data_IF_511435632039
#
_entry.id   IF_511435632039
#
_cell.length_a   1.000
_cell.length_b   1.000
_cell.length_c   1.000
_cell.angle_alpha   90.00
_cell.angle_beta   90.00
_cell.angle_gamma   90.00
#
_symmetry.space_group_name_H-M   'P 1'
#
loop_
_entity.id
_entity.type
_entity.pdbx_description
1 polymer ?
#
# COMPACT_ATOMS: atom_id res chain seq x y z
N UNK A 1 -23.93 16.15 -13.45
CA UNK A 1 -22.49 15.85 -13.68
C UNK A 1 -21.93 14.87 -12.96
N UNK A 2 -20.74 14.22 -13.81
CA UNK A 2 -20.20 13.11 -13.14
C UNK A 2 -19.06 13.44 -11.97
N UNK A 3 -19.30 13.47 -11.21
CA UNK A 3 -17.89 13.20 -9.78
C UNK A 3 -16.88 12.58 -10.78
N UNK A 4 -16.25 12.84 -11.40
CA UNK A 4 -15.52 11.87 -12.04
C UNK A 4 -14.14 13.43 -10.78
N UNK A 5 -14.19 13.02 -9.88
CA UNK A 5 -13.31 13.85 -8.86
C UNK A 5 -12.09 14.42 -9.20
N UNK A 6 -11.83 15.86 -8.75
CA UNK A 6 -11.02 16.69 -9.57
C UNK A 6 -9.99 16.22 -9.43
N UNK A 7 -9.16 15.50 -9.01
CA UNK A 7 -8.13 13.88 -8.53
C UNK A 7 -8.08 13.06 -10.19
N UNK A 8 -8.97 13.15 -10.78
CA UNK A 8 -9.52 12.07 -11.58
C UNK A 8 -8.92 12.77 -12.38
N UNK A 9 -9.51 14.36 -12.64
CA UNK A 9 -8.96 15.13 -13.63
C UNK A 9 -7.93 15.38 -14.25
N UNK A 10 -6.99 15.95 -12.79
CA UNK A 10 -5.89 15.99 -12.66
C UNK A 10 -4.57 15.19 -12.75
N UNK A 11 -5.19 13.41 -12.90
CA UNK A 11 -4.42 12.39 -13.07
C UNK A 11 -4.58 12.45 -14.74
N UNK A 12 -5.63 12.53 -15.21
CA UNK A 12 -5.50 12.59 -16.78
C UNK A 12 -4.96 13.78 -17.29
N UNK A 13 -4.86 14.85 -16.87
CA UNK A 13 -4.01 15.86 -17.17
C UNK A 13 -2.77 16.09 -17.17
N UNK A 14 -2.11 15.54 -16.12
CA UNK A 14 -1.51 15.21 -15.98
C UNK A 14 -0.48 14.02 -16.53
N UNK A 15 -1.43 12.99 -17.59
CA UNK A 15 -1.16 12.03 -17.93
C UNK A 15 -0.55 12.59 -19.51
N UNK A 16 -1.48 13.18 -20.06
CA UNK A 16 -1.10 14.38 -21.14
C UNK A 16 0.18 15.03 -21.12
N UNK A 17 0.36 16.11 -20.02
CA UNK A 17 1.63 16.64 -20.09
C UNK A 17 2.80 15.62 -19.51
N UNK A 18 2.85 14.40 -19.66
CA UNK A 18 3.65 13.85 -18.91
C UNK A 18 4.38 14.07 -17.61
N UNK A 19 3.16 14.94 -16.53
CA UNK A 19 3.53 15.80 -15.38
C UNK A 19 3.91 14.58 -14.36
N UNK A 20 5.26 14.05 -13.19
CA UNK A 20 5.49 13.46 -12.36
C UNK A 20 4.30 12.97 -11.89
N UNK A 21 2.79 13.53 -11.39
CA UNK A 21 1.84 14.04 -10.13
C UNK A 21 1.99 13.44 -8.75
N UNK A 22 2.29 11.64 -9.08
CA UNK A 22 2.19 11.09 -7.65
C UNK A 22 3.72 10.31 -7.83
N UNK A 23 3.81 10.43 -6.68
CA UNK A 23 5.31 9.79 -5.76
C UNK A 23 5.35 9.02 -5.18
N UNK A 24 6.34 8.38 -5.08
CA UNK A 24 6.26 7.37 -3.23
C UNK A 24 7.72 7.27 -3.22
N UNK A 25 7.78 7.50 -1.23
CA UNK A 25 9.24 7.67 -1.09
C UNK A 25 9.57 6.34 0.19
N UNK A 26 10.06 5.23 -0.61
CA UNK A 26 10.96 4.01 0.20
C UNK A 26 12.33 4.80 1.18
N UNK A 27 11.63 5.33 2.48
CA UNK A 27 12.26 5.89 3.34
C UNK A 27 13.34 4.93 3.84
N UNK A 28 13.53 4.08 4.09
CA UNK A 28 13.98 2.57 4.54
C UNK A 28 14.18 1.68 4.58
N UNK A 29 14.56 0.24 3.85
CA UNK A 29 14.32 -1.02 3.88
C UNK A 29 14.13 -1.87 5.26
N UNK A 30 14.17 -1.07 6.73
CA UNK A 30 14.58 -1.49 7.73
C UNK A 30 12.92 -2.13 8.22
N UNK A 31 12.74 -3.00 9.23
CA UNK A 31 11.14 -3.09 9.23
C UNK A 31 11.12 -3.85 10.44
N UNK A 32 10.19 -3.27 11.30
CA UNK A 32 9.99 -4.35 12.87
C UNK A 32 9.59 -5.83 12.88
N UNK A 33 8.95 -5.75 11.62
CA UNK A 33 8.51 -7.38 11.25
C UNK A 33 9.47 -8.02 10.15
N UNK A 34 9.58 -9.34 10.09
CA UNK A 34 10.21 -10.04 9.13
C UNK A 34 9.38 -11.34 8.21
N UNK A 35 8.22 -10.85 7.22
CA UNK A 35 7.06 -11.36 6.88
C UNK A 35 7.64 -12.16 5.85
N UNK A 36 7.77 -12.74 5.32
CA UNK A 36 8.19 -14.36 4.96
C UNK A 36 8.05 -13.56 2.87
N UNK A 37 6.83 -12.93 2.78
CA UNK A 37 6.58 -12.32 1.37
C UNK A 37 6.97 -11.12 1.24
N UNK A 38 7.75 -10.37 2.26
CA UNK A 38 8.48 -9.04 2.00
C UNK A 38 8.89 -8.84 0.65
N UNK A 39 8.98 -7.52 0.03
CA UNK A 39 9.81 -7.94 -0.66
C UNK A 39 10.82 -6.31 -1.16
N UNK A 40 10.88 -5.46 0.35
CA UNK A 40 11.17 -4.74 0.31
C UNK A 40 12.22 -4.57 1.22
N UNK A 41 11.97 -5.45 2.38
CA UNK A 41 12.58 -5.52 3.68
C UNK A 41 14.45 -6.22 3.58
N UNK A 42 14.98 -5.29 4.12
CA UNK A 42 16.33 -5.90 4.14
C UNK A 42 16.80 -5.56 6.20
N UNK A 43 17.59 -6.87 6.13
CA UNK A 43 18.32 -6.71 7.29
C UNK A 43 19.48 -5.81 7.39
N UNK A 44 19.66 -5.33 8.73
CA UNK A 44 20.63 -4.39 8.82
C UNK A 44 22.13 -4.36 7.89
N UNK A 45 22.32 -5.16 7.71
CA UNK A 45 24.22 -5.49 7.30
C UNK A 45 23.79 -5.61 5.55
N UNK A 46 22.43 -6.13 5.24
CA UNK A 46 22.39 -6.31 3.95
C UNK A 46 21.97 -4.65 3.58
N UNK A 47 21.36 -3.97 4.06
CA UNK A 47 21.06 -2.52 3.68
C UNK A 47 22.57 -1.75 3.82
N UNK A 48 23.50 -2.06 4.47
CA UNK A 48 24.40 -1.31 5.06
C UNK A 48 25.28 -2.06 4.01
N UNK A 49 25.14 -3.11 3.43
CA UNK A 49 26.29 -3.58 2.01
C UNK A 49 25.73 -2.37 0.57
N UNK A 50 24.55 -2.11 0.37
CA UNK A 50 23.93 -1.80 -0.52
C UNK A 50 23.64 -0.05 -0.19
N UNK A 51 24.24 0.77 0.36
CA UNK A 51 24.80 1.71 1.20
C UNK A 51 24.11 2.82 1.93
N UNK A 52 23.68 4.16 1.95
CA UNK A 52 23.08 4.68 3.27
C UNK A 52 21.96 4.64 3.28
N UNK A 53 21.27 5.12 4.84
CA UNK A 53 20.16 5.74 4.25
C UNK A 53 19.89 7.32 4.33
N UNK A 54 19.47 7.72 3.28
CA UNK A 54 18.87 9.35 2.93
C UNK A 54 18.80 9.57 4.93
N UNK A 55 19.35 11.19 4.93
CA UNK A 55 18.80 11.59 5.73
C UNK A 55 17.52 12.48 5.76
N UNK A 56 16.53 13.21 6.73
CA UNK A 56 15.31 13.58 5.92
C UNK A 56 15.86 14.87 5.15
N UNK A 57 16.88 15.59 5.74
CA UNK A 57 17.24 16.45 4.42
C UNK A 57 17.77 16.30 3.09
N UNK A 58 17.96 15.12 2.65
CA UNK A 58 18.34 14.45 1.80
C UNK A 58 17.07 14.11 0.81
N UNK A 59 15.97 13.74 1.89
CA UNK A 59 14.61 13.42 1.01
C UNK A 59 13.97 14.80 1.44
N UNK A 60 13.78 15.96 2.34
CA UNK A 60 13.17 17.17 1.71
C UNK A 60 14.29 18.00 0.80
N UNK A 61 15.15 17.87 -0.15
CA UNK A 61 16.05 18.52 -1.01
C UNK A 61 15.13 17.40 -2.40
N UNK A 62 15.10 16.09 -2.44
CA UNK A 62 14.51 15.84 -3.53
C UNK A 62 13.28 15.96 -3.49
N UNK A 63 11.94 15.93 -2.47
CA UNK A 63 10.90 16.30 -2.74
C UNK A 63 10.81 17.76 -2.99
N UNK A 64 11.64 18.89 -2.77
CA UNK A 64 11.27 20.00 -3.70
C UNK A 64 11.84 20.07 -4.74
N UNK A 65 12.64 19.46 -5.04
CA UNK A 65 12.88 18.90 -6.92
C UNK A 65 11.45 18.52 -7.22
N UNK A 66 11.00 17.43 -6.77
CA UNK A 66 9.43 16.56 -7.26
C UNK A 66 8.87 18.05 -7.52
N UNK A 67 8.39 18.67 -6.34
CA UNK A 67 7.69 19.48 -6.49
C UNK A 67 7.47 20.80 -7.34
N UNK A 68 9.06 20.81 -7.73
CA UNK A 68 8.99 21.88 -9.13
C UNK A 68 8.66 20.76 -10.28
N UNK A 69 8.87 20.09 -10.49
CA UNK A 69 8.49 18.77 -11.08
C UNK A 69 6.68 18.46 -11.34
N UNK A 70 6.27 19.47 -10.86
CA UNK A 70 4.73 19.12 -10.94
C UNK A 70 4.04 18.16 -9.95
N UNK A 71 4.37 17.29 -8.49
CA UNK A 71 4.28 16.17 -7.55
C UNK A 71 3.63 16.88 -6.68
N UNK A 72 2.35 16.48 -6.58
CA UNK A 72 1.44 16.52 -5.29
C UNK A 72 0.87 15.95 -4.30
N UNK A 73 0.47 14.36 -5.43
CA UNK A 73 0.51 13.33 -4.40
C UNK A 73 1.87 12.96 -3.79
N UNK A 74 2.27 12.63 -2.04
CA UNK A 74 3.33 11.73 -2.10
C UNK A 74 2.85 10.69 -1.11
N UNK A 75 3.35 9.15 -1.65
CA UNK A 75 3.19 8.07 -0.67
C UNK A 75 4.60 7.72 0.41
N UNK A 76 4.60 8.05 1.46
CA UNK A 76 5.45 7.58 2.38
C UNK A 76 5.13 6.11 2.47
N UNK A 77 6.45 5.06 2.25
CA UNK A 77 6.53 3.69 2.55
C UNK A 77 8.10 3.32 3.10
N UNK A 78 8.16 1.98 2.49
CA UNK A 78 9.25 1.16 2.86
C UNK A 78 9.54 0.24 3.79
N UNK A 79 10.13 -0.21 4.28
CA UNK A 79 9.79 -1.60 5.52
C UNK A 79 8.65 -0.47 6.01
N UNK A 80 8.71 -0.33 7.52
CA UNK A 80 8.10 0.23 8.24
C UNK A 80 8.80 1.72 8.25
N UNK A 81 7.96 2.69 7.27
CA UNK A 81 8.05 4.63 7.60
C UNK A 81 8.59 4.98 9.10
N UNK A 82 7.58 4.49 9.61
CA UNK A 82 7.72 5.10 11.14
C UNK A 82 8.81 4.67 11.87
N UNK A 83 9.40 4.04 11.38
CA UNK A 83 11.26 3.52 12.39
C UNK A 83 12.22 4.55 11.38
N UNK A 84 11.84 5.29 10.40
CA UNK A 84 12.65 6.64 9.83
C UNK A 84 13.22 7.47 11.29
N UNK A 85 14.09 7.90 11.65
CA UNK A 85 14.41 8.46 13.26
C UNK A 85 14.01 9.91 12.66
N UNK A 86 13.72 10.38 11.97
CA UNK A 86 13.20 11.63 11.55
C UNK A 86 12.20 11.95 11.03
N UNK A 87 11.18 10.81 10.94
CA UNK A 87 9.50 11.07 10.10
C UNK A 87 8.86 12.23 10.66
N UNK A 88 8.89 12.87 11.39
CA UNK A 88 7.66 13.71 11.99
C UNK A 88 8.44 15.46 11.15
N UNK A 89 9.73 15.08 11.31
CA UNK A 89 10.02 16.33 10.73
C UNK A 89 10.32 16.64 9.37
N UNK A 90 10.61 15.07 8.92
CA UNK A 90 10.42 15.13 7.21
C UNK A 90 9.19 15.44 6.71
N UNK A 91 7.96 14.84 7.19
CA UNK A 91 6.64 14.80 7.44
C UNK A 91 5.92 16.01 7.29
N UNK A 92 5.93 17.04 7.93
CA UNK A 92 6.07 18.57 8.46
C UNK A 92 6.19 19.01 7.18
N UNK A 93 8.04 19.01 6.99
CA UNK A 93 8.09 19.77 5.93
C UNK A 93 7.92 19.63 4.45
N UNK A 94 7.51 18.15 4.32
CA UNK A 94 6.66 17.60 2.95
C UNK A 94 5.12 18.28 3.02
N UNK A 95 4.55 18.42 4.14
CA UNK A 95 3.25 19.33 4.33
C UNK A 95 3.14 20.85 4.26
N UNK A 96 4.39 21.37 4.50
CA UNK A 96 4.54 22.74 4.24
C UNK A 96 4.62 22.82 2.85
N UNK A 97 5.34 22.22 1.86
CA UNK A 97 5.38 21.97 0.57
C UNK A 97 3.87 22.37 -0.14
N UNK A 98 2.75 21.81 0.16
CA UNK A 98 1.77 21.70 0.25
C UNK A 98 1.64 20.13 -0.70
N UNK A 99 1.92 19.11 -0.35
CA UNK A 99 2.06 18.07 -1.12
C UNK A 99 0.47 17.26 0.07
N UNK A 100 0.07 16.41 -0.69
CA UNK A 100 -0.80 15.86 -0.75
C UNK A 100 -0.72 13.98 0.48
N UNK A 101 0.14 13.67 1.36
CA UNK A 101 0.34 12.93 1.83
C UNK A 101 -0.15 11.86 2.24
N UNK A 102 -0.18 10.46 1.74
CA UNK A 102 -0.44 8.97 2.17
C UNK A 102 1.02 8.04 2.84
N UNK A 103 0.10 7.32 3.71
CA UNK A 103 1.20 6.55 4.48
C UNK A 103 0.49 5.02 4.42
N UNK A 104 1.99 3.85 4.05
CA UNK A 104 1.78 3.22 3.81
C UNK A 104 2.56 1.99 5.04
N UNK A 105 2.22 1.71 6.28
CA UNK A 105 2.50 1.09 7.70
C UNK A 105 2.08 -0.37 7.73
N UNK A 106 3.07 -0.95 8.72
CA UNK A 106 2.19 -1.96 9.45
C UNK A 106 1.45 -1.64 10.99
N UNK A 107 1.03 -0.40 10.93
CA UNK A 107 0.42 -0.23 12.00
C UNK A 107 0.68 -0.51 13.42
N UNK A 108 2.07 -1.30 13.73
CA UNK A 108 2.41 -1.94 15.41
C UNK A 108 3.08 -0.41 16.39
N UNK A 109 3.48 0.17 15.78
CA UNK A 109 4.07 1.03 16.07
C UNK A 109 3.13 2.55 16.88
N UNK A 110 1.90 2.51 15.87
CA UNK A 110 0.94 3.36 16.11
C UNK A 110 0.40 3.58 17.61
N UNK A 111 1.22 4.48 18.69
CA UNK A 111 0.68 4.04 20.00
C UNK A 111 -0.27 5.83 19.99
N UNK A 112 -0.61 6.20 21.14
CA UNK A 112 -1.02 7.63 21.60
C UNK A 112 -0.68 8.29 21.08
N UNK A 113 1.15 8.98 21.26
CA UNK A 113 1.94 9.47 20.38
C UNK A 113 1.74 10.05 18.71
N UNK A 114 2.30 8.95 18.37
CA UNK A 114 1.45 8.99 17.09
C UNK A 114 0.32 9.04 16.42
N UNK A 115 -0.73 8.98 17.07
CA UNK A 115 -2.54 9.25 16.89
C UNK A 115 -2.72 10.64 17.26
N UNK A 116 -2.15 10.90 18.10
CA UNK A 116 -2.30 12.68 18.54
C UNK A 116 -0.91 13.74 17.58
N UNK A 117 -0.22 13.05 16.78
CA UNK A 117 0.00 13.42 15.74
C UNK A 117 -0.58 13.48 14.49
N UNK A 118 -0.91 12.43 14.22
CA UNK A 118 -1.93 12.15 12.76
C UNK A 118 -3.31 13.14 13.07
N UNK A 119 -3.55 13.01 14.20
CA UNK A 119 -4.63 13.71 14.74
C UNK A 119 -4.33 15.38 14.31
N UNK A 120 -3.00 15.87 14.75
CA UNK A 120 -2.86 17.45 14.68
C UNK A 120 -2.80 17.66 13.30
N UNK A 121 -2.04 16.66 12.57
CA UNK A 121 -1.53 16.50 11.59
C UNK A 121 -1.72 15.82 10.54
N UNK A 122 -3.30 15.84 9.89
CA UNK A 122 -4.07 14.70 9.58
C UNK A 122 -3.38 14.39 7.63
N UNK A 123 -2.77 13.26 7.67
CA UNK A 123 -2.26 12.50 6.11
C UNK A 123 -3.94 12.68 5.75
N UNK A 124 -3.53 12.67 3.99
CA UNK A 124 -4.62 11.96 3.14
C UNK A 124 -5.74 10.93 3.87
N UNK A 125 -4.50 10.29 4.02
CA UNK A 125 -4.91 8.58 4.70
C UNK A 125 -3.60 7.74 5.27
N UNK A 126 -4.02 6.85 5.68
CA UNK A 126 -2.97 5.93 6.41
C UNK A 126 -3.66 4.71 6.17
N UNK A 127 -2.93 4.24 5.21
CA UNK A 127 -3.31 2.51 4.52
C UNK A 127 -2.32 1.83 5.85
N UNK A 128 -2.79 0.96 6.20
CA UNK A 128 -2.21 -0.01 7.28
C UNK A 128 -2.74 -2.10 6.87
N UNK A 129 -1.53 -2.06 6.55
CA UNK A 129 -2.00 -3.87 6.72
C UNK A 129 -1.71 -4.43 6.90
N UNK A 130 -3.14 -5.25 7.27
CA UNK A 130 -3.27 -6.74 8.05
C UNK A 130 -3.36 -7.95 6.96
N UNK A 131 -2.35 -8.46 7.82
CA UNK A 131 -1.95 -10.06 7.49
C UNK A 131 -3.03 -11.14 7.37
N UNK A 132 -3.92 -11.18 8.23
CA UNK A 132 -4.74 -11.85 9.08
C UNK A 132 -5.37 -11.48 10.04
N UNK A 133 -6.11 -12.24 10.82
CA UNK A 133 -6.93 -11.79 12.05
C UNK A 133 -6.82 -12.69 13.22
N UNK A 134 -5.34 -13.28 13.15
CA UNK A 134 -4.96 -14.19 14.02
C UNK A 134 -3.82 -13.92 14.89
N UNK A 135 -3.09 -14.08 15.83
CA UNK A 135 -1.70 -14.26 16.38
C UNK A 135 -1.12 -15.67 16.01
N UNK A 136 -1.87 -16.37 15.40
CA UNK A 136 -0.54 -17.47 15.00
C UNK A 136 -0.72 -17.38 13.12
N UNK A 137 -1.19 -16.64 12.52
CA UNK A 137 -0.77 -15.81 11.26
C UNK A 137 0.16 -14.37 11.21
N UNK A 138 0.23 -14.06 12.48
CA UNK A 138 1.30 -12.92 12.47
C UNK A 138 2.60 -13.52 12.54
N UNK A 139 2.07 -14.99 13.59
CA UNK A 139 3.58 -15.18 13.37
C UNK A 139 3.77 -16.40 12.85
N UNK A 140 3.61 -16.56 12.44
CA UNK A 140 4.14 -17.70 11.10
C UNK A 140 4.42 -17.06 9.70
N UNK A 141 3.70 -15.83 9.55
CA UNK A 141 3.61 -15.07 8.51
C UNK A 141 4.41 -13.88 8.72
N UNK A 142 4.46 -13.52 9.22
CA UNK A 142 5.53 -11.93 9.59
C UNK A 142 6.45 -12.29 10.72
N UNK A 143 6.82 -13.19 11.49
CA UNK A 143 7.41 -13.53 12.58
C UNK A 143 7.32 -12.52 13.90
N UNK A 144 5.84 -12.11 13.72
CA UNK A 144 5.76 -11.20 14.73
C UNK A 144 4.13 -11.61 15.69
N UNK A 145 4.32 -12.65 16.16
CA UNK A 145 3.68 -12.75 17.49
C UNK A 145 1.94 -11.89 17.89
N UNK A 146 2.83 -10.66 18.34
CA UNK A 146 1.65 -9.33 18.81
C UNK A 146 1.63 -8.71 17.85
N UNK A 147 1.85 -8.92 16.13
CA UNK A 147 1.88 -7.98 15.26
C UNK A 147 0.32 -7.59 15.20
N UNK A 148 -0.98 -8.62 15.15
CA UNK A 148 -2.15 -8.51 14.92
C UNK A 148 -2.48 -7.23 16.31
N UNK A 149 -2.40 -7.71 17.36
CA UNK A 149 -3.51 -7.00 18.33
C UNK A 149 -2.67 -5.56 18.49
N UNK A 150 -1.03 -5.36 17.96
CA UNK A 150 -0.49 -3.89 18.04
C UNK A 150 -1.11 -3.38 16.95
N UNK A 151 -1.08 -3.71 15.71
CA UNK A 151 -1.70 -3.00 14.20
C UNK A 151 -3.19 -2.89 14.14
N UNK A 152 -4.14 -3.94 14.94
CA UNK A 152 -5.27 -3.26 15.70
C UNK A 152 -5.80 -2.16 16.67
N UNK A 153 -4.85 -1.67 17.59
CA UNK A 153 -4.45 -1.15 18.90
C UNK A 153 -4.43 0.06 17.83
N UNK A 154 -3.36 0.28 17.18
CA UNK A 154 -3.24 1.75 16.24
C UNK A 154 -4.39 2.30 15.20
N UNK A 155 -4.96 0.82 14.73
CA UNK A 155 -6.04 1.35 13.72
C UNK A 155 -7.28 2.06 14.89
N UNK A 156 -7.47 1.54 15.60
CA UNK A 156 -8.32 1.97 16.77
C UNK A 156 -8.38 3.51 17.30
N UNK A 157 -6.59 3.56 17.63
CA UNK A 157 -6.44 4.49 18.29
C UNK A 157 -6.56 5.76 16.66
N UNK A 158 -6.10 5.38 15.51
CA UNK A 158 -6.72 6.95 14.90
C UNK A 158 -7.81 7.13 14.63
N UNK A 159 -8.10 5.91 14.35
CA UNK A 159 -10.37 6.06 13.85
C UNK A 159 -11.19 6.67 14.85
N UNK A 160 -10.25 6.90 16.65
CA UNK A 160 -10.99 7.72 17.85
C UNK A 160 -10.62 9.16 17.39
N UNK A 161 -9.71 9.35 16.46
CA UNK A 161 -9.30 10.31 16.58
C UNK A 161 -9.88 11.25 14.75
N UNK A 162 -10.80 10.49 14.21
CA UNK A 162 -10.64 10.86 12.68
C UNK A 162 -9.84 11.21 12.14
N UNK A 163 -8.86 9.94 11.95
CA UNK A 163 -7.95 10.06 11.34
C UNK A 163 -8.21 9.35 9.98
N UNK A 164 -8.27 9.37 8.59
CA UNK A 164 -8.77 8.57 7.68
C UNK A 164 -7.72 7.37 7.40
N UNK A 165 -8.28 5.80 7.69
CA UNK A 165 -8.02 4.48 7.56
C UNK A 165 -7.91 3.70 6.73
N UNK A 166 -7.12 3.50 6.22
CA UNK A 166 -7.95 1.84 4.90
C UNK A 166 -6.95 0.67 5.19
N UNK A 167 -7.85 -0.49 5.00
CA UNK A 167 -7.10 -1.71 5.58
C UNK A 167 -6.54 -1.86 3.88
N UNK A 168 -5.00 -2.33 4.21
CA UNK A 168 -4.38 -3.73 2.90
C UNK A 168 -4.58 -4.01 3.54
N UNK A 169 -4.79 -5.51 2.59
CA UNK A 169 -4.50 -7.12 2.62
C UNK A 169 -3.98 -7.40 1.80
N UNK A 170 -3.25 -8.29 2.11
CA UNK A 170 -1.96 -9.42 1.09
C UNK A 170 -2.12 -10.92 1.37
N UNK A 171 -2.50 -11.37 0.08
CA UNK A 171 -3.06 -12.50 0.43
C UNK A 171 -2.08 -13.63 -0.28
N UNK A 172 -1.37 -14.49 0.47
CA UNK A 172 -0.69 -15.19 0.24
C UNK A 172 -0.77 -16.63 0.68
N UNK A 173 -0.03 -17.56 -0.08
CA UNK A 173 -1.03 -19.36 0.68
C UNK A 173 -0.95 -19.16 2.28
N UNK A 174 -0.60 -19.22 3.27
CA UNK A 174 -0.09 -19.33 4.56
C UNK A 174 -1.76 -18.40 5.46
N UNK A 175 -2.17 -17.13 4.37
CA UNK A 175 -3.67 -16.52 5.15
C UNK A 175 -4.40 -16.35 4.05
N UNK A 176 -4.18 -17.60 2.69
CA UNK A 176 -5.66 -17.69 1.72
C UNK A 176 -7.07 -18.04 2.67
N UNK A 177 -7.14 -18.29 3.43
CA UNK A 177 -8.04 -18.61 4.16
C UNK A 177 -8.70 -17.18 4.86
N UNK A 178 -7.96 -16.40 5.01
CA UNK A 178 -8.45 -15.17 6.52
C UNK A 178 -9.36 -14.11 5.84
N UNK A 179 -10.01 -14.24 4.24
CA UNK A 179 -10.15 -13.58 3.55
C UNK A 179 -11.45 -12.83 4.08
N UNK A 180 -12.48 -13.93 4.54
CA UNK A 180 -13.62 -13.19 5.28
C UNK A 180 -13.70 -12.60 6.47
N UNK A 181 -12.91 -13.17 7.64
CA UNK A 181 -12.62 -12.64 8.31
C UNK A 181 -11.97 -11.29 8.59
N UNK A 182 -11.23 -11.04 7.25
CA UNK A 182 -10.23 -9.75 7.43
C UNK A 182 -11.61 -8.80 6.57
N UNK A 183 -12.31 -9.10 5.85
CA UNK A 183 -13.45 -8.02 5.61
C UNK A 183 -14.63 -7.95 6.43
N UNK A 184 -14.51 -9.15 7.51
CA UNK A 184 -15.80 -8.60 8.69
C UNK A 184 -14.95 -7.90 9.59
N UNK A 185 -13.42 -8.22 9.55
CA UNK A 185 -12.94 -7.02 10.84
C UNK A 185 -12.95 -5.55 10.36
N UNK A 186 -12.86 -5.25 8.70
CA UNK A 186 -12.26 -4.31 8.65
C UNK A 186 -14.08 -3.25 8.38
N UNK A 187 -15.02 -4.27 7.93
CA UNK A 187 -16.32 -3.26 8.70
C UNK A 187 -16.45 -3.13 10.02
N UNK A 188 -15.55 -4.02 11.04
CA UNK A 188 -16.39 -3.68 12.24
C UNK A 188 -15.28 -2.57 12.63
N UNK A 189 -14.67 -2.12 12.62
CA UNK A 189 -13.80 -0.74 12.55
C UNK A 189 -14.39 0.67 12.05
N UNK A 190 -15.85 0.36 10.92
CA UNK A 190 -15.75 1.30 9.83
C UNK A 190 -14.69 1.21 8.85
N UNK A 191 -13.95 0.64 8.66
CA UNK A 191 -12.67 1.23 7.77
C UNK A 191 -12.75 0.46 6.20
N UNK A 192 -12.57 1.15 5.01
CA UNK A 192 -12.40 0.45 3.58
C UNK A 192 -11.15 -0.23 3.66
N UNK A 193 -11.70 -1.69 3.09
CA UNK A 193 -10.44 -2.81 2.84
C UNK A 193 -10.47 -2.78 1.38
N UNK A 194 -8.84 -3.50 0.93
CA UNK A 194 -8.87 -3.57 0.03
C UNK A 194 -7.52 -5.04 -0.30
N UNK A 195 -8.14 -6.03 -0.74
CA UNK A 195 -7.40 -7.43 -0.47
C UNK A 195 -6.39 -7.45 -2.15
N UNK A 196 -4.77 -7.55 -2.19
CA UNK A 196 -4.18 -7.64 -3.02
C UNK A 196 -3.98 -9.10 -3.00
N UNK A 197 -3.88 -9.83 -4.73
CA UNK A 197 -3.87 -11.60 -4.79
C UNK A 197 -2.52 -11.37 -5.14
N UNK A 198 -1.58 -10.45 -5.33
CA UNK A 198 -0.73 -10.73 -6.40
C UNK A 198 0.73 -10.26 -5.56
N UNK A 199 1.59 -10.52 -5.61
CA UNK A 199 3.07 -10.38 -4.97
C UNK A 199 4.06 -10.33 -6.17
N UNK A 200 4.63 -9.09 -5.71
CA UNK A 200 5.78 -8.46 -6.65
C UNK A 200 7.32 -9.29 -5.93
N UNK A 201 7.67 -9.35 -7.06
CA UNK A 201 8.99 -10.04 -6.94
C UNK A 201 10.09 -8.82 -5.90
N UNK A 202 11.24 -9.25 -5.10
CA UNK A 202 11.93 -8.64 -4.54
C UNK A 202 12.51 -7.56 -5.54
N UNK A 203 12.67 -6.14 -5.34
CA UNK A 203 13.48 -4.98 -5.97
C UNK A 203 14.81 -5.12 -5.46
N UNK A 204 15.24 -5.97 -4.44
CA UNK A 204 16.56 -5.40 -4.02
C UNK A 204 17.15 -6.91 -3.81
N UNK A 205 18.34 -7.30 -3.96
CA UNK A 205 18.75 -8.24 -3.76
C UNK A 205 18.83 -8.69 -2.18
N UNK A 206 18.70 -10.10 -2.51
CA UNK A 206 18.85 -10.38 -0.54
C UNK A 206 19.57 -12.06 -0.61
N UNK A 207 19.91 -11.60 0.82
CA UNK A 207 20.63 -12.95 1.70
C UNK A 207 18.98 -14.26 1.79
N UNK A 208 17.83 -13.88 1.40
CA UNK A 208 16.97 -15.00 1.63
C UNK A 208 16.11 -14.74 0.04
N UNK A 209 16.14 -15.89 -0.27
CA UNK A 209 15.14 -15.75 -1.64
C UNK A 209 14.00 -15.15 -1.35
N UNK A 210 13.08 -14.11 -1.97
CA UNK A 210 11.80 -13.79 -2.11
C UNK A 210 10.82 -15.28 -2.45
N UNK A 211 10.31 -15.14 -1.65
CA UNK A 211 9.27 -16.56 -1.21
C UNK A 211 8.39 -16.90 -2.62
N UNK A 212 9.25 -17.18 -3.59
CA UNK A 212 7.87 -17.90 -4.64
C UNK A 212 6.89 -18.88 -3.87
N UNK A 213 7.64 -19.67 -3.00
CA UNK A 213 6.75 -20.18 -1.97
C UNK A 213 5.51 -19.50 -1.38
N UNK A 214 5.61 -18.45 -1.24
CA UNK A 214 4.48 -17.46 -0.90
C UNK A 214 3.47 -16.89 -1.77
N UNK A 215 3.70 -17.01 -2.86
CA UNK A 215 2.86 -16.59 -3.82
C UNK A 215 1.53 -17.76 -4.50
N UNK A 216 0.66 -16.89 -4.46
CA UNK A 216 -0.36 -17.74 -4.69
C UNK A 216 -0.65 -18.46 -6.04
N UNK A 217 -0.80 -19.84 -6.57
CA UNK A 217 -1.32 -20.17 -7.81
C UNK A 217 -2.07 -19.29 -8.53
N UNK A 218 -2.13 -18.84 -10.22
CA UNK A 218 -3.26 -17.83 -10.59
C UNK A 218 -4.19 -18.19 -10.25
N UNK A 219 -5.11 -19.42 -10.40
CA UNK A 219 -6.17 -20.15 -9.86
C UNK A 219 -6.40 -19.74 -8.69
N UNK A 220 -5.83 -19.94 -7.41
CA UNK A 220 -5.94 -19.40 -6.42
C UNK A 220 -5.83 -17.81 -5.87
N UNK A 221 -5.44 -17.29 -6.74
CA UNK A 221 -5.38 -15.74 -6.92
C UNK A 221 -6.39 -15.08 -7.28
N UNK A 222 -6.84 -15.93 -8.34
CA UNK A 222 -8.36 -15.50 -8.91
C UNK A 222 -9.51 -15.84 -7.84
N UNK A 223 -9.27 -17.35 -7.22
CA UNK A 223 -10.59 -17.52 -6.31
C UNK A 223 -10.46 -16.46 -4.70
N UNK A 224 -8.99 -16.77 -4.54
CA UNK A 224 -9.50 -15.04 -3.64
C UNK A 224 -10.00 -14.04 -4.20
N UNK A 225 -9.40 -13.32 -5.06
CA UNK A 225 -10.31 -11.87 -5.52
C UNK A 225 -11.84 -11.81 -5.82
N UNK A 226 -11.98 -13.02 -6.12
CA UNK A 226 -13.64 -13.61 -6.42
C UNK A 226 -14.04 -13.56 -4.90
N UNK A 227 -13.66 -14.23 -3.79
CA UNK A 227 -14.21 -14.46 -2.74
C UNK A 227 -14.68 -12.90 -2.11
N UNK A 228 -13.00 -12.45 -2.31
CA UNK A 228 -13.08 -10.82 -1.45
C UNK A 228 -13.89 -9.96 -2.42
N UNK A 229 -14.54 -10.12 -3.40
CA UNK A 229 -15.39 -9.67 -3.93
C UNK A 229 -16.49 -9.93 -3.42
N UNK A 230 -17.21 -10.44 -3.33
CA UNK A 230 -18.51 -11.49 -2.97
C UNK A 230 -18.27 -10.76 -1.34
N UNK A 231 -17.38 -11.05 -0.74
CA UNK A 231 -17.32 -10.20 0.89
C UNK A 231 -17.63 -9.14 0.62
N UNK A 232 -17.29 -7.72 -0.07
CA UNK A 232 -16.59 -6.39 0.20
C UNK A 232 -17.56 -6.20 -0.30
N UNK A 233 -18.34 -6.50 -1.60
CA UNK A 233 -19.67 -5.84 -1.72
C UNK A 233 -21.12 -6.40 -1.55
N UNK A 234 -22.12 -5.53 -2.05
CA UNK A 234 -23.56 -5.63 -1.98
C UNK A 234 -23.91 -6.35 -2.96
N UNK A 235 -24.97 -7.60 -3.07
CA UNK A 235 -25.10 -8.50 -4.20
C UNK A 235 -25.27 -7.89 -5.45
N UNK A 236 -25.90 -6.74 -5.28
CA UNK A 236 -26.59 -6.14 -6.64
C UNK A 236 -24.79 -5.56 -7.65
N UNK A 237 -24.11 -5.09 -7.04
CA UNK A 237 -23.07 -4.41 -7.17
C UNK A 237 -22.02 -5.48 -7.55
N UNK A 238 -21.75 -6.57 -7.19
CA UNK A 238 -20.98 -7.72 -7.33
C UNK A 238 -21.81 -8.61 -8.44
N UNK A 239 -23.06 -8.66 -8.77
CA UNK A 239 -23.37 -9.56 -9.67
C UNK A 239 -23.50 -8.25 -10.83
N UNK A 240 -23.33 -6.79 -10.69
CA UNK A 240 -23.50 -6.35 -12.38
C UNK A 240 -21.63 -5.84 -12.26
N UNK A 241 -20.59 -6.22 -11.61
CA UNK A 241 -19.81 -6.16 -11.95
C UNK A 241 -19.19 -7.49 -12.59
N UNK A 242 -19.57 -8.55 -11.76
CA UNK A 242 -19.03 -9.53 -12.62
C UNK A 242 -20.00 -9.92 -13.89
N UNK A 243 -21.12 -9.79 -14.31
CA UNK A 243 -21.55 -9.57 -15.92
C UNK A 243 -21.28 -8.51 -16.85
N UNK A 244 -20.21 -7.65 -15.89
CA UNK A 244 -19.70 -6.29 -17.07
C UNK A 244 -18.35 -7.39 -17.61
N UNK A 245 -17.32 -7.84 -16.18
CA UNK A 245 -16.57 -9.09 -17.12
C UNK A 245 -16.70 -10.06 -17.63
N UNK A 246 -17.85 -10.43 -17.32
CA UNK A 246 -18.31 -11.93 -18.58
C UNK A 246 -18.46 -11.31 -19.68
N UNK A 247 -19.48 -10.17 -20.00
CA UNK A 247 -19.41 -9.04 -21.25
C UNK A 247 -17.97 -9.09 -21.77
N UNK A 248 -17.06 -8.58 -21.87
CA UNK A 248 -16.21 -8.25 -21.92
C UNK A 248 -14.99 -9.24 -22.27
N UNK A 249 -14.91 -10.59 -21.63
CA UNK A 249 -14.59 -11.39 -21.99
C UNK A 249 -15.10 -12.25 -23.22
N UNK A 250 -16.12 -12.22 -23.18
CA UNK A 250 -17.17 -13.16 -24.49
C UNK A 250 -16.87 -12.02 -25.75
N UNK A 251 -16.69 -10.61 -25.58
CA UNK A 251 -16.70 -9.83 -26.51
C UNK A 251 -14.91 -9.54 -26.83
N UNK A 252 -14.28 -10.07 -26.05
CA UNK A 252 -12.27 -10.22 -26.57
C UNK A 252 -12.29 -11.18 -27.74
N UNK A 253 -11.64 -10.92 -28.67
CA UNK A 253 -11.26 -12.25 -29.99
C UNK A 253 -9.79 -13.10 -29.18
N UNK A 254 -10.39 -14.37 -29.45
CA UNK A 254 -9.38 -15.18 -29.10
C UNK A 254 -7.62 -15.28 -29.41
N UNK A 255 -7.46 -13.83 -30.16
CA UNK A 255 -5.97 -13.69 -30.31
C UNK A 255 -6.07 -12.14 -30.30
N UNK A 256 -5.74 -11.84 -28.79
CA UNK A 256 -6.06 -10.39 -28.95
C UNK A 256 -4.51 -9.76 -29.69
N UNK A 257 -4.29 -9.18 -30.61
CA UNK A 257 -3.39 -8.18 -31.18
C UNK A 257 -2.64 -7.63 -30.11
N UNK A 258 -1.39 -7.56 -29.79
CA UNK A 258 -0.67 -7.03 -29.19
C UNK A 258 -1.43 -5.24 -29.06
N UNK A 259 -2.19 -4.76 -28.27
CA UNK A 259 -2.45 -3.14 -28.19
C UNK A 259 -1.22 -2.65 -27.30
N UNK A 260 -0.29 -2.62 -28.19
CA UNK A 260 0.99 -1.90 -27.47
C UNK A 260 0.48 -0.09 -27.26
N UNK A 261 -0.30 0.14 -27.71
CA UNK A 261 -1.05 1.53 -27.35
C UNK A 261 -1.75 1.69 -26.17
N UNK A 262 -2.43 1.10 -25.19
CA UNK A 262 -2.61 0.63 -24.30
C UNK A 262 -2.16 0.07 -23.21
N UNK A 263 -1.03 0.91 -23.35
CA UNK A 263 -0.18 1.07 -21.54
C UNK A 263 -0.73 1.15 -20.58
N UNK A 264 -1.14 0.28 -19.65
CA UNK A 264 -2.20 1.02 -18.32
C UNK A 264 -0.63 0.87 -17.35
N UNK A 265 0.41 1.29 -17.47
CA UNK A 265 1.10 1.62 -16.49
C UNK A 265 1.64 2.89 -16.03
N UNK A 266 1.43 3.58 -15.02
CA UNK A 266 1.25 5.02 -15.13
C UNK A 266 3.06 5.61 -14.74
N UNK A 267 3.94 4.37 -14.38
CA UNK A 267 5.72 4.57 -14.52
C UNK A 267 5.94 5.39 -15.73
N UNK A 268 7.07 6.40 -15.24
CA UNK A 268 7.07 7.46 -16.12
C UNK A 268 6.01 8.43 -16.68
N UNK A 269 5.20 8.53 -16.51
CA UNK A 269 4.07 9.18 -16.97
C UNK A 269 3.54 9.90 -16.13
N UNK A 270 3.27 9.88 -15.06
CA UNK A 270 2.70 10.21 -13.90
C UNK A 270 2.86 10.06 -12.48
N UNK A 271 3.79 9.17 -12.30
CA UNK A 271 4.27 7.99 -11.13
C UNK A 271 5.78 8.07 -11.34
N UNK A 272 6.51 8.07 -10.18
CA UNK A 272 7.64 7.03 -9.86
C UNK A 272 7.79 6.81 -8.70
N UNK A 273 9.03 6.11 -8.08
CA UNK A 273 9.15 5.71 -7.19
C UNK A 273 10.48 6.29 -6.49
N UNK A 274 11.02 6.61 -5.61
CA UNK A 274 12.36 6.99 -5.24
C UNK A 274 12.65 5.69 -3.39
N UNK A 275 13.52 5.31 -3.90
CA UNK A 275 13.98 4.47 -2.72
C UNK A 275 15.46 4.56 -2.48
#
# INVERSE_FOLDING_TARGET
>A
MDNLTYEKRLISKAARSHTPINGSFELLPLCNMNCGMCYVRLSRPEMDLQGHLHSAAEWISLARQMQKSGTLFLLLTGGEPLLFPDFKTLYLELRSMGMILTINTNGTLIDETWADFFAQYPPRRINITLYGTSKETYRDLCHYEDGFEKALRGIRLLRERNVDVKINGSLVRSNSTDVDSLVALARSLDAPINIDTYMYPARRERSAAFCEQSRLLPEDAARGKVQFEKASLDSKTYLQMAQTIITRVSETPDTPEPDFQRMRCQAGRTSFTIN
#
